data_IF_809514603395
#
_entry.id   IF_809514603395
#
_cell.length_a   1.000
_cell.length_b   1.000
_cell.length_c   1.000
_cell.angle_alpha   90.00
_cell.angle_beta   90.00
_cell.angle_gamma   90.00
#
_symmetry.space_group_name_H-M   'P 1'
#
loop_
_entity.id
_entity.type
_entity.pdbx_description
1 polymer ?
#
# COMPACT_ATOMS: atom_id res chain seq x y z
N UNK A 1 -22.98 -50.79 18.10
CA UNK A 1 -22.27 -50.85 16.59
C UNK A 1 -23.10 -49.46 16.04
N UNK A 2 -21.84 -48.83 15.57
CA UNK A 2 -22.11 -47.23 15.31
C UNK A 2 -21.35 -46.46 14.39
N UNK A 3 -21.94 -46.75 13.01
CA UNK A 3 -21.10 -46.03 11.85
C UNK A 3 -20.99 -44.88 11.92
N UNK A 4 -19.12 -44.44 11.64
CA UNK A 4 -19.07 -43.56 11.14
C UNK A 4 -19.42 -43.16 9.88
N UNK A 5 -19.59 -42.10 9.47
CA UNK A 5 -19.82 -41.68 7.96
C UNK A 5 -18.92 -40.90 7.59
N UNK A 6 -17.77 -41.41 6.49
CA UNK A 6 -16.43 -40.97 6.28
C UNK A 6 -17.17 -39.72 5.16
N UNK A 7 -16.44 -38.26 5.02
CA UNK A 7 -16.89 -37.59 4.36
C UNK A 7 -16.97 -37.37 3.27
N UNK A 8 -17.45 -37.37 1.68
CA UNK A 8 -17.55 -37.31 0.70
C UNK A 8 -16.41 -36.56 0.09
N UNK A 9 -15.20 -37.14 -0.81
CA UNK A 9 -13.88 -36.56 -1.65
C UNK A 9 -15.10 -35.93 -2.49
N UNK A 10 -14.08 -34.36 -2.65
CA UNK A 10 -14.61 -33.28 -3.82
C UNK A 10 -13.94 -33.89 -4.92
N UNK A 11 -15.13 -34.04 -6.15
CA UNK A 11 -14.39 -34.81 -7.36
C UNK A 11 -14.27 -33.26 -8.23
N UNK A 12 -12.55 -33.31 -8.17
CA UNK A 12 -12.17 -32.32 -8.67
C UNK A 12 -12.38 -31.98 -10.51
N UNK A 13 -12.50 -33.21 -10.67
CA UNK A 13 -13.28 -33.21 -12.24
C UNK A 13 -14.54 -32.58 -12.35
N UNK A 14 -15.48 -32.73 -11.87
CA UNK A 14 -16.37 -31.57 -12.23
C UNK A 14 -16.61 -30.07 -11.89
N UNK A 15 -15.45 -29.66 -10.82
CA UNK A 15 -14.99 -28.73 -10.56
C UNK A 15 -13.99 -28.01 -12.06
N UNK A 16 -13.49 -28.38 -12.60
CA UNK A 16 -13.11 -28.62 -13.59
C UNK A 16 -13.46 -27.81 -14.93
N UNK A 17 -14.50 -28.66 -15.05
CA UNK A 17 -15.81 -29.04 -15.97
C UNK A 17 -16.81 -27.35 -15.84
N UNK A 18 -16.90 -27.11 -14.41
CA UNK A 18 -17.75 -25.86 -14.54
C UNK A 18 -16.98 -24.63 -14.31
N UNK A 19 -15.58 -24.93 -14.23
CA UNK A 19 -14.49 -23.43 -14.74
C UNK A 19 -14.51 -23.29 -16.05
N UNK A 20 -14.52 -24.38 -17.16
CA UNK A 20 -14.15 -24.79 -18.54
C UNK A 20 -15.73 -24.35 -19.14
N UNK A 21 -17.29 -24.29 -18.20
CA UNK A 21 -18.24 -23.92 -18.79
C UNK A 21 -18.61 -22.52 -18.87
N UNK A 22 -17.98 -21.73 -17.28
CA UNK A 22 -17.59 -20.11 -17.74
C UNK A 22 -16.58 -19.73 -17.88
N UNK A 23 -15.83 -20.15 -19.00
CA UNK A 23 -15.06 -19.25 -19.67
C UNK A 23 -13.71 -19.12 -19.51
N UNK A 24 -13.54 -19.63 -18.42
CA UNK A 24 -11.97 -19.79 -17.70
C UNK A 24 -11.17 -20.51 -18.17
N UNK A 25 -10.80 -20.02 -19.36
CA UNK A 25 -9.38 -20.63 -20.32
C UNK A 25 -8.10 -19.77 -20.03
N UNK A 26 -7.30 -20.00 -18.98
CA UNK A 26 -6.22 -19.53 -18.88
C UNK A 26 -5.29 -20.77 -18.45
N UNK A 27 -4.55 -21.13 -19.63
CA UNK A 27 -3.44 -21.99 -19.68
C UNK A 27 -2.83 -23.20 -18.36
N UNK A 28 -3.64 -23.99 -19.00
CA UNK A 28 -3.65 -25.27 -18.44
C UNK A 28 -2.70 -26.64 -18.57
N UNK A 29 -2.18 -26.01 -20.04
CA UNK A 29 -1.45 -26.97 -20.72
C UNK A 29 0.02 -27.42 -20.16
N UNK A 30 0.85 -26.22 -19.25
CA UNK A 30 2.16 -27.00 -18.51
C UNK A 30 1.58 -28.10 -17.29
N UNK A 31 0.22 -28.48 -16.96
CA UNK A 31 0.08 -29.27 -15.60
C UNK A 31 -0.12 -31.07 -16.49
N UNK A 32 0.12 -31.34 -17.37
CA UNK A 32 -0.01 -32.48 -18.45
C UNK A 32 1.19 -33.12 -18.40
N UNK A 33 2.55 -32.11 -18.65
CA UNK A 33 3.77 -32.86 -19.09
C UNK A 33 4.44 -32.98 -18.04
N UNK A 34 3.78 -32.50 -16.63
CA UNK A 34 4.45 -33.62 -14.92
C UNK A 34 3.74 -34.51 -14.39
N UNK A 35 2.68 -34.91 -15.04
CA UNK A 35 2.37 -36.41 -15.09
C UNK A 35 3.02 -37.73 -15.67
N UNK A 36 3.03 -37.47 -16.62
CA UNK A 36 4.09 -38.58 -17.27
C UNK A 36 5.19 -39.13 -17.24
N UNK A 37 6.15 -38.41 -16.00
CA UNK A 37 7.41 -38.26 -15.61
C UNK A 37 7.74 -39.38 -14.14
N UNK A 38 6.36 -39.79 -13.69
CA UNK A 38 6.02 -40.17 -12.11
C UNK A 38 5.99 -41.76 -11.98
N UNK A 39 6.00 -42.24 -13.43
CA UNK A 39 5.61 -43.76 -14.23
C UNK A 39 6.88 -44.74 -14.18
N UNK A 40 7.93 -44.35 -14.01
CA UNK A 40 9.07 -44.96 -14.01
C UNK A 40 10.22 -44.75 -13.09
N UNK A 41 10.02 -45.94 -11.67
CA UNK A 41 11.19 -46.04 -10.73
C UNK A 41 10.70 -46.76 -9.56
N UNK A 42 10.72 -48.12 -9.64
CA UNK A 42 10.41 -48.83 -8.52
C UNK A 42 11.13 -50.43 -9.03
N UNK A 43 11.89 -50.47 -7.81
CA UNK A 43 12.91 -52.05 -7.25
C UNK A 43 14.39 -52.25 -7.41
N UNK A 44 14.40 -51.84 -5.94
CA UNK A 44 15.59 -52.57 -5.01
C UNK A 44 16.47 -54.43 -5.53
N UNK A 45 17.42 -54.63 -5.00
CA UNK A 45 17.95 -54.08 -3.33
C UNK A 45 19.10 -54.61 -2.99
N UNK A 46 19.48 -54.63 -1.77
CA UNK A 46 20.58 -55.43 -1.16
C UNK A 46 21.95 -54.64 -0.67
N UNK A 47 22.54 -54.59 0.57
CA UNK A 47 23.29 -55.42 1.45
C UNK A 47 24.99 -54.94 1.65
N UNK A 48 25.61 -54.53 2.60
CA UNK A 48 25.76 -55.34 3.87
C UNK A 48 26.40 -54.29 5.02
N UNK A 49 26.07 -54.37 6.08
CA UNK A 49 26.49 -54.57 7.69
C UNK A 49 27.86 -53.91 8.16
N UNK A 50 28.46 -52.91 8.93
CA UNK A 50 28.82 -53.40 10.04
C UNK A 50 28.58 -52.48 11.34
N UNK A 51 28.60 -53.16 12.85
CA UNK A 51 28.25 -52.81 14.29
C UNK A 51 29.32 -51.51 14.68
N UNK A 52 28.51 -50.86 15.81
CA UNK A 52 29.56 -51.36 17.10
C UNK A 52 28.03 -50.56 18.21
N UNK A 53 27.74 -51.22 19.54
CA UNK A 53 26.40 -50.77 20.26
C UNK A 53 27.29 -49.26 21.36
N UNK A 54 26.28 -48.61 21.87
CA UNK A 54 25.84 -48.50 23.41
C UNK A 54 24.81 -48.22 23.83
N UNK A 55 24.32 -48.38 24.66
CA UNK A 55 22.76 -47.80 25.06
C UNK A 55 22.96 -47.44 26.90
N UNK A 56 22.05 -47.36 27.40
CA UNK A 56 21.17 -45.91 27.06
C UNK A 56 21.29 -45.11 28.35
N UNK A 57 20.72 -43.77 28.37
CA UNK A 57 20.65 -42.97 29.86
C UNK A 57 19.12 -42.09 29.63
N UNK A 58 18.35 -42.45 29.99
CA UNK A 58 16.92 -41.51 30.25
C UNK A 58 17.26 -40.25 30.53
N UNK A 59 16.70 -39.05 29.69
CA UNK A 59 16.23 -38.15 30.30
C UNK A 59 15.47 -37.26 29.80
N UNK A 60 13.93 -38.09 30.09
CA UNK A 60 13.08 -37.15 29.56
C UNK A 60 12.21 -35.81 30.47
N UNK A 61 12.69 -35.09 29.95
CA UNK A 61 12.08 -33.57 30.09
C UNK A 61 10.73 -33.60 28.65
N UNK A 62 10.09 -34.02 29.13
CA UNK A 62 8.58 -33.52 28.06
C UNK A 62 8.20 -32.17 28.73
N UNK A 63 8.54 -31.42 28.40
CA UNK A 63 8.18 -29.99 28.21
C UNK A 63 6.71 -30.24 27.40
N UNK A 64 5.50 -30.75 28.13
CA UNK A 64 4.40 -30.79 27.34
C UNK A 64 3.31 -29.40 27.67
N UNK A 65 3.75 -28.69 27.01
CA UNK A 65 3.09 -27.49 26.46
C UNK A 65 1.85 -27.89 25.80
N UNK A 66 1.09 -28.72 26.38
CA UNK A 66 -0.38 -28.85 25.58
C UNK A 66 -1.23 -27.80 26.25
N UNK A 67 -0.97 -26.96 25.51
CA UNK A 67 -2.28 -25.68 24.83
C UNK A 67 -2.75 -26.31 23.87
N UNK A 68 -3.98 -27.30 24.16
CA UNK A 68 -4.27 -27.03 23.23
C UNK A 68 -5.20 -25.93 22.65
N UNK A 69 -4.64 -25.15 21.44
CA UNK A 69 -4.94 -24.20 20.83
C UNK A 69 -6.53 -25.29 20.07
N UNK A 70 -7.52 -24.62 20.97
CA UNK A 70 -8.95 -25.41 20.32
C UNK A 70 -9.07 -24.63 18.42
N UNK A 71 -9.08 -25.53 17.10
CA UNK A 71 -8.85 -25.52 16.50
C UNK A 71 -10.20 -24.31 16.00
N UNK A 72 -9.97 -23.25 15.78
CA UNK A 72 -10.83 -22.08 15.64
C UNK A 72 -10.94 -22.31 14.45
N UNK A 73 -12.36 -22.89 14.40
CA UNK A 73 -13.39 -23.20 12.78
C UNK A 73 -13.14 -22.10 12.10
N UNK A 74 -12.55 -22.13 10.89
CA UNK A 74 -12.90 -20.79 10.13
C UNK A 74 -14.06 -20.21 9.30
N UNK A 75 -14.24 -18.89 9.31
CA UNK A 75 -16.00 -18.53 9.30
C UNK A 75 -15.89 -18.96 7.50
N UNK A 76 -16.76 -18.13 7.21
CA UNK A 76 -17.34 -18.55 5.60
C UNK A 76 -16.55 -17.57 5.29
N UNK A 77 -16.61 -15.97 5.90
CA UNK A 77 -15.99 -15.03 5.20
C UNK A 77 -14.30 -15.18 5.54
N UNK A 78 -13.85 -15.75 6.39
CA UNK A 78 -12.16 -16.32 5.87
C UNK A 78 -11.86 -17.31 4.75
N UNK A 79 -13.15 -18.27 5.15
CA UNK A 79 -12.35 -19.37 3.44
C UNK A 79 -12.60 -18.27 2.09
N UNK A 80 -13.79 -17.57 2.41
CA UNK A 80 -13.84 -16.90 1.48
C UNK A 80 -12.46 -15.86 0.70
N UNK A 81 -12.26 -15.03 2.04
CA UNK A 81 -11.12 -14.04 1.77
C UNK A 81 -9.63 -15.42 1.30
N UNK A 82 -9.92 -16.29 2.43
CA UNK A 82 -8.43 -17.38 1.75
C UNK A 82 -8.85 -17.92 0.05
N UNK A 83 -9.84 -18.15 -0.20
CA UNK A 83 -10.13 -18.73 -1.47
C UNK A 83 -9.51 -17.45 -2.48
N UNK A 84 -9.67 -16.54 -2.44
CA UNK A 84 -9.54 -15.29 -3.30
C UNK A 84 -8.09 -15.27 -3.27
N UNK A 85 -7.22 -14.98 -2.18
CA UNK A 85 -6.13 -14.84 -2.03
C UNK A 85 -5.38 -16.24 -2.77
N UNK A 86 -5.80 -17.01 -2.53
CA UNK A 86 -5.05 -18.61 -2.87
C UNK A 86 -5.18 -18.53 -4.34
N UNK A 87 -6.81 -18.47 -5.24
CA UNK A 87 -6.49 -17.73 -6.30
C UNK A 87 -5.73 -17.11 -7.08
N UNK A 88 -5.12 -15.92 -6.90
CA UNK A 88 -4.42 -14.84 -7.12
C UNK A 88 -3.32 -15.25 -7.22
N UNK A 89 -2.63 -16.17 -6.76
CA UNK A 89 -1.17 -16.64 -5.93
C UNK A 89 -0.89 -18.30 -6.21
N UNK A 90 -1.93 -19.04 -6.33
CA UNK A 90 -2.23 -20.20 -6.18
C UNK A 90 -0.82 -21.34 -5.93
N UNK A 91 0.00 -21.81 -6.36
CA UNK A 91 0.73 -22.37 -5.97
C UNK A 91 1.65 -22.13 -4.99
N UNK A 92 2.35 -20.54 -5.36
CA UNK A 92 2.84 -19.89 -4.22
C UNK A 92 2.26 -19.86 -3.10
N UNK A 93 1.25 -19.58 -3.04
CA UNK A 93 0.15 -18.98 -1.94
C UNK A 93 0.26 -20.67 -0.71
N UNK A 94 0.48 -21.21 -1.57
CA UNK A 94 0.24 -23.22 -0.34
C UNK A 94 1.48 -23.15 0.24
N UNK A 95 2.44 -22.87 -0.63
CA UNK A 95 4.20 -22.79 0.08
C UNK A 95 4.14 -22.14 0.84
N UNK A 96 3.39 -21.01 1.30
CA UNK A 96 3.56 -19.75 2.29
C UNK A 96 2.67 -19.98 3.36
N UNK A 97 1.26 -20.40 2.63
CA UNK A 97 0.55 -20.52 3.82
C UNK A 97 -0.47 -21.80 3.99
N UNK A 98 0.34 -22.69 3.30
CA UNK A 98 -0.55 -24.07 3.28
C UNK A 98 -1.40 -23.88 2.52
N UNK A 99 -2.68 -25.15 2.91
CA UNK A 99 -4.27 -25.06 2.23
C UNK A 99 -5.53 -24.78 2.88
N UNK A 100 -5.13 -24.63 3.86
CA UNK A 100 -6.73 -24.63 4.66
C UNK A 100 -6.20 -22.74 5.44
N UNK A 101 -6.61 -21.99 5.61
CA UNK A 101 -6.88 -20.63 6.86
C UNK A 101 -6.33 -21.48 8.42
N UNK A 102 -5.23 -20.66 8.36
CA UNK A 102 -4.95 -21.40 10.04
C UNK A 102 -3.94 -20.34 10.94
N UNK A 103 -4.40 -19.87 12.10
CA UNK A 103 -2.97 -18.91 13.14
C UNK A 103 -3.62 -17.61 12.80
N UNK A 104 -3.03 -16.61 12.57
CA UNK A 104 -2.88 -15.87 12.37
C UNK A 104 -3.74 -15.14 11.45
N UNK A 105 -3.97 -15.88 10.06
CA UNK A 105 -5.13 -15.47 9.02
C UNK A 105 -6.23 -15.46 9.24
N UNK A 106 -7.02 -16.40 9.94
CA UNK A 106 -8.04 -16.44 10.83
C UNK A 106 -8.19 -14.62 11.53
N UNK A 107 -7.76 -14.32 12.43
CA UNK A 107 -7.68 -12.96 12.76
C UNK A 107 -7.49 -11.77 11.92
N UNK A 108 -6.74 -12.24 10.75
CA UNK A 108 -6.86 -10.90 9.64
C UNK A 108 -7.96 -10.87 9.45
N UNK A 109 -8.53 -12.06 8.90
CA UNK A 109 -10.03 -12.26 8.06
C UNK A 109 -10.66 -11.37 8.84
N UNK A 110 -10.66 -11.66 9.75
CA UNK A 110 -12.20 -11.00 10.99
C UNK A 110 -11.97 -9.62 10.92
N UNK A 111 -11.15 -9.49 11.08
CA UNK A 111 -10.31 -7.36 10.65
C UNK A 111 -10.72 -7.03 9.23
N UNK A 112 -11.03 -7.60 8.44
CA UNK A 112 -11.53 -7.28 7.13
C UNK A 112 -13.28 -6.95 7.06
N UNK A 113 -13.12 -5.95 6.29
CA UNK A 113 -14.39 -5.57 5.78
C UNK A 113 -14.04 -5.87 4.18
N UNK A 114 -15.19 -5.64 3.40
CA UNK A 114 -15.27 -5.81 2.33
C UNK A 114 -14.40 -5.22 1.28
N UNK A 115 -14.78 -3.73 1.75
CA UNK A 115 -13.92 -2.41 0.92
C UNK A 115 -12.14 -2.87 1.00
N UNK A 116 -12.05 -2.92 2.65
CA UNK A 116 -10.29 -3.26 2.94
C UNK A 116 -9.82 -4.70 1.62
N UNK A 117 -10.60 -5.88 2.33
CA UNK A 117 -10.66 -6.55 1.18
C UNK A 117 -10.16 -6.19 -0.46
N UNK A 118 -10.97 -5.27 -0.90
CA UNK A 118 -10.95 -5.02 -2.24
C UNK A 118 -9.77 -4.63 -2.41
N UNK A 119 -9.29 -3.58 -1.83
CA UNK A 119 -8.02 -3.04 -1.62
C UNK A 119 -7.00 -3.80 -1.45
N UNK A 120 -6.94 -5.14 -0.59
CA UNK A 120 -5.89 -6.10 -0.35
C UNK A 120 -5.85 -6.69 -1.92
N UNK A 121 -6.52 -6.96 -2.52
CA UNK A 121 -6.45 -7.99 -3.66
C UNK A 121 -5.94 -6.99 -4.63
N UNK A 122 -6.59 -5.58 -4.57
CA UNK A 122 -5.89 -4.66 -5.84
C UNK A 122 -4.44 -4.79 -5.23
N UNK A 123 -3.79 -4.35 -4.31
CA UNK A 123 -2.35 -4.65 -4.16
C UNK A 123 -1.59 -5.82 -4.49
N UNK A 124 -2.26 -7.23 -4.31
CA UNK A 124 -1.90 -8.07 -4.37
C UNK A 124 -1.78 -8.24 -5.56
N UNK A 125 -2.52 -7.98 -6.50
CA UNK A 125 -2.80 -7.90 -8.47
C UNK A 125 -1.47 -6.66 -8.84
N UNK A 126 -1.46 -5.84 -8.24
CA UNK A 126 -0.43 -4.83 -8.27
C UNK A 126 1.10 -5.56 -8.73
N UNK A 127 1.40 -6.16 -7.31
CA UNK A 127 2.67 -6.72 -7.11
C UNK A 127 3.04 -7.67 -8.17
N UNK A 128 1.91 -8.59 -8.36
CA UNK A 128 2.17 -9.73 -9.68
C UNK A 128 2.47 -9.05 -10.65
N UNK A 129 1.53 -8.05 -11.38
CA UNK A 129 1.87 -7.43 -11.95
C UNK A 129 3.69 -6.56 -12.35
N UNK A 130 4.44 -6.02 -11.32
CA UNK A 130 5.21 -5.72 -11.01
C UNK A 130 6.50 -7.16 -11.39
N UNK A 131 5.84 -8.48 -11.07
CA UNK A 131 6.64 -9.74 -11.21
C UNK A 131 6.89 -10.06 -9.95
N UNK A 132 6.48 -9.81 -8.80
CA UNK A 132 6.50 -10.18 -7.60
C UNK A 132 5.34 -11.34 -7.40
N UNK A 133 6.02 -12.71 -8.03
CA UNK A 133 5.19 -13.81 -8.02
C UNK A 133 5.03 -14.37 -6.33
N UNK A 134 5.56 -14.22 -5.01
CA UNK A 134 5.26 -14.56 -4.21
C UNK A 134 4.26 -14.09 -3.13
N UNK A 135 3.39 -14.17 -2.17
CA UNK A 135 2.32 -13.81 -1.94
C UNK A 135 2.96 -12.86 -0.39
N UNK A 136 2.55 -11.90 -0.26
CA UNK A 136 3.21 -10.39 0.72
C UNK A 136 2.92 -11.33 2.14
N UNK A 137 3.77 -11.23 3.25
CA UNK A 137 3.75 -11.80 4.54
C UNK A 137 2.62 -11.64 5.37
N UNK A 138 2.52 -11.98 6.64
CA UNK A 138 1.21 -11.69 6.77
C UNK A 138 0.87 -10.15 7.79
N UNK A 139 2.24 -9.68 7.99
CA UNK A 139 2.48 -8.50 8.75
C UNK A 139 1.56 -7.28 7.56
N UNK A 140 2.39 -7.90 6.28
CA UNK A 140 2.69 -7.17 5.00
C UNK A 140 0.49 -7.08 4.79
N UNK A 141 0.45 -8.40 4.36
CA UNK A 141 -1.03 -8.09 4.09
C UNK A 141 -2.16 -7.09 5.49
N UNK A 142 -1.54 -7.17 6.48
CA UNK A 142 -2.35 -6.73 7.52
C UNK A 142 -2.35 -4.85 7.22
N UNK A 143 -1.09 -4.31 6.74
CA UNK A 143 -0.41 -2.97 6.48
C UNK A 143 -1.59 -2.63 5.05
N UNK A 144 -1.44 -3.72 4.04
CA UNK A 144 -2.59 -3.42 2.67
C UNK A 144 -3.44 -2.85 2.76
N UNK A 145 -4.56 -3.34 4.03
CA UNK A 145 -5.94 -2.68 4.00
C UNK A 145 -5.93 -1.45 4.27
N UNK A 146 -4.80 -0.66 4.71
CA UNK A 146 -5.10 1.15 5.28
C UNK A 146 -3.68 1.88 3.81
N UNK A 147 -3.04 0.84 3.43
CA UNK A 147 -2.26 1.38 2.17
C UNK A 147 -3.29 1.87 0.51
N UNK A 148 -2.81 3.13 0.44
CA UNK A 148 -3.36 3.73 -0.75
C UNK A 148 -2.28 2.57 -2.20
N UNK A 149 -3.58 2.13 -3.23
CA UNK A 149 -3.00 1.66 -4.09
C UNK A 149 -2.38 2.21 -5.59
N UNK A 150 -2.06 1.35 -6.31
CA UNK A 150 -0.88 2.22 -7.53
C UNK A 150 -1.89 3.03 -8.08
N UNK A 151 -3.40 2.78 -8.71
CA UNK A 151 -3.91 3.98 -8.74
C UNK A 151 -4.68 4.74 -8.17
N UNK A 152 -4.90 4.66 -6.73
CA UNK A 152 -5.62 5.66 -6.03
C UNK A 152 -4.19 7.01 -5.40
N UNK A 153 -2.61 5.88 -5.60
CA UNK A 153 -1.69 7.10 -5.52
C UNK A 153 -1.15 7.96 -6.72
N UNK A 154 -1.51 7.50 -7.66
CA UNK A 154 -1.70 8.23 -9.12
C UNK A 154 -2.08 9.51 -9.14
N UNK A 155 -3.83 9.16 -9.08
CA UNK A 155 -4.58 10.32 -8.96
C UNK A 155 -4.95 11.10 -7.73
N UNK A 156 -4.20 11.24 -6.59
CA UNK A 156 -3.73 11.33 -5.44
C UNK A 156 -2.89 12.52 -5.91
N UNK A 157 -1.93 11.98 -6.68
CA UNK A 157 -0.77 12.38 -6.92
C UNK A 157 -1.32 13.39 -8.23
N UNK A 158 -1.86 13.23 -8.99
CA UNK A 158 -2.71 14.59 -10.15
C UNK A 158 -3.16 15.24 -9.49
N UNK A 159 -4.29 15.14 -8.27
CA UNK A 159 -5.05 16.08 -8.00
C UNK A 159 -3.70 17.25 -6.87
N UNK A 160 -3.02 16.50 -6.69
CA UNK A 160 -1.58 17.50 -5.78
C UNK A 160 -1.35 18.54 -6.68
N UNK A 161 -0.78 17.69 -8.00
CA UNK A 161 -0.01 18.80 -9.39
C UNK A 161 -0.98 19.84 -9.81
N UNK A 162 -2.20 19.48 -10.05
CA UNK A 162 -3.36 20.00 -10.56
C UNK A 162 -4.32 21.43 -9.61
N UNK A 163 -3.37 20.98 -8.50
CA UNK A 163 -3.85 22.33 -7.14
C UNK A 163 -5.38 22.03 -6.92
N UNK A 164 -6.03 20.35 -6.96
CA UNK A 164 -7.32 20.18 -6.81
C UNK A 164 -7.56 19.24 -5.39
N UNK A 165 -6.84 19.26 -4.58
CA UNK A 165 -6.73 18.39 -3.17
C UNK A 165 -7.73 18.25 -2.65
N UNK A 166 -8.31 16.59 -2.56
CA UNK A 166 -9.46 16.33 -1.99
C UNK A 166 -9.49 16.40 -0.36
N UNK A 167 -8.17 15.68 0.12
CA UNK A 167 -8.38 15.43 1.83
C UNK A 167 -7.20 16.52 2.78
N UNK A 168 -7.19 16.35 3.54
CA UNK A 168 -6.05 17.11 4.19
C UNK A 168 -4.82 16.69 3.76
N UNK A 169 -4.53 15.62 3.52
CA UNK A 169 -3.23 14.92 3.50
C UNK A 169 -2.85 15.45 2.03
N UNK A 170 -3.80 15.76 1.00
CA UNK A 170 -3.20 16.06 -0.33
C UNK A 170 -2.98 17.49 0.10
N UNK A 171 -3.78 18.63 0.72
CA UNK A 171 -3.57 19.80 1.02
C UNK A 171 -2.04 20.19 1.45
N UNK A 172 -1.96 19.41 2.60
CA UNK A 172 -0.46 19.40 3.32
C UNK A 172 0.62 19.18 2.07
N UNK A 173 0.25 18.02 1.78
CA UNK A 173 1.29 17.87 0.56
C UNK A 173 1.78 18.98 -0.44
N UNK A 174 0.79 19.43 -1.16
CA UNK A 174 0.84 20.61 -2.24
C UNK A 174 1.52 22.20 -1.21
N UNK A 175 1.28 21.99 -0.27
CA UNK A 175 1.43 23.32 0.62
C UNK A 175 2.90 23.16 0.77
N UNK A 176 3.43 22.13 1.15
CA UNK A 176 4.62 21.78 1.89
C UNK A 176 5.74 21.04 0.68
N UNK A 177 5.13 20.27 0.25
CA UNK A 177 6.40 19.88 -0.73
C UNK A 177 5.90 19.69 -2.30
N UNK A 178 4.45 20.38 -2.86
CA UNK A 178 4.07 20.43 -3.72
C UNK A 178 5.24 21.32 -5.15
N UNK A 179 6.34 22.33 -4.48
CA UNK A 179 7.94 22.62 -5.42
C UNK A 179 8.32 21.17 -5.77
N UNK A 180 9.05 20.26 -4.72
CA UNK A 180 9.53 19.83 -4.86
C UNK A 180 8.92 18.64 -6.11
N UNK A 181 7.81 18.10 -5.51
CA UNK A 181 6.78 16.89 -7.17
C UNK A 181 6.91 17.83 -8.09
N UNK A 182 6.70 18.55 -8.54
CA UNK A 182 6.58 19.58 -9.79
C UNK A 182 8.10 19.48 -10.48
N UNK A 183 9.11 19.23 -9.83
CA UNK A 183 10.74 19.11 -10.44
C UNK A 183 10.88 18.01 -10.50
N UNK A 184 10.26 16.44 -10.05
CA UNK A 184 11.04 15.28 -10.29
C UNK A 184 10.54 14.94 -11.61
N UNK A 185 11.57 14.33 -12.26
CA UNK A 185 10.81 13.79 -13.12
C UNK A 185 9.90 12.30 -13.13
N UNK A 186 9.18 12.03 -14.02
CA UNK A 186 8.44 11.31 -14.22
C UNK A 186 8.55 9.66 -13.71
N UNK A 187 9.65 9.02 -13.86
CA UNK A 187 10.37 8.27 -13.49
C UNK A 187 10.02 8.13 -11.85
N UNK A 188 10.64 8.91 -10.76
CA UNK A 188 10.27 8.89 -9.77
C UNK A 188 9.79 9.58 -8.87
N UNK A 189 8.53 10.33 -9.15
CA UNK A 189 7.68 11.32 -8.92
C UNK A 189 6.78 10.54 -7.95
N UNK A 190 6.05 9.45 -8.45
CA UNK A 190 5.44 8.41 -7.75
C UNK A 190 6.11 8.01 -6.82
N UNK A 191 6.97 7.39 -6.60
CA UNK A 191 7.76 6.64 -5.97
C UNK A 191 7.89 7.93 -4.37
N UNK A 192 8.08 9.42 -5.05
CA UNK A 192 8.60 10.29 -3.53
C UNK A 192 7.36 10.91 -3.34
N UNK A 193 5.83 10.47 -4.00
CA UNK A 193 4.91 10.92 -3.96
C UNK A 193 3.86 10.49 -2.53
N UNK A 194 4.57 8.82 -2.68
CA UNK A 194 3.94 7.76 -1.48
C UNK A 194 4.52 8.04 -0.50
N UNK A 195 6.14 7.96 -0.40
CA UNK A 195 6.81 8.89 0.72
C UNK A 195 6.51 10.34 1.49
N UNK A 196 5.84 11.26 0.65
CA UNK A 196 5.26 12.21 1.14
C UNK A 196 3.52 11.80 1.73
N UNK A 197 3.43 11.10 1.35
CA UNK A 197 1.80 10.52 1.51
C UNK A 197 1.97 9.96 2.90
N UNK A 198 3.08 8.46 2.94
CA UNK A 198 3.51 8.05 4.30
C UNK A 198 4.14 9.74 5.58
N UNK A 199 4.51 10.44 5.13
CA UNK A 199 4.89 11.33 5.75
C UNK A 199 3.29 12.46 6.33
N UNK A 200 2.82 12.53 5.82
CA UNK A 200 1.33 13.29 6.25
C UNK A 200 0.68 12.60 6.82
N UNK A 201 0.61 11.07 6.71
CA UNK A 201 -0.01 10.31 7.37
C UNK A 201 0.26 10.03 8.73
N UNK A 202 1.63 10.15 9.05
CA UNK A 202 2.46 9.97 9.94
C UNK A 202 2.36 11.18 11.07
N UNK A 203 2.08 12.68 10.40
CA UNK A 203 2.06 13.58 10.61
C UNK A 203 0.61 13.80 11.36
N UNK A 204 -0.57 13.52 10.32
CA UNK A 204 -1.99 13.21 10.93
C UNK A 204 -2.66 12.36 12.21
N UNK A 205 -1.63 11.24 12.29
CA UNK A 205 -1.71 10.30 13.36
C UNK A 205 -1.03 11.02 15.03
N UNK A 206 -0.17 11.33 14.82
CA UNK A 206 0.61 12.62 16.01
C UNK A 206 -0.37 13.57 16.07
N UNK A 207 -1.23 13.74 15.07
CA UNK A 207 -1.82 15.34 15.60
C UNK A 207 -1.38 16.97 14.89
N UNK A 208 -0.12 16.68 14.33
CA UNK A 208 0.87 17.77 13.50
C UNK A 208 0.69 18.24 12.27
N UNK A 209 -0.57 17.51 11.94
CA UNK A 209 -0.61 17.87 10.40
C UNK A 209 -1.63 19.54 10.26
N UNK A 210 -0.53 20.55 10.05
CA UNK A 210 -0.97 21.79 10.07
C UNK A 210 -0.85 22.04 8.43
N UNK A 211 -2.58 22.73 8.04
CA UNK A 211 -2.55 22.64 6.70
C UNK A 211 -3.01 23.98 6.77
N UNK A 212 -3.38 24.97 7.86
CA UNK A 212 -3.73 26.34 7.56
C UNK A 212 -2.36 26.77 7.05
N UNK A 213 -2.90 27.92 5.82
CA UNK A 213 -2.01 28.45 5.35
C UNK A 213 -1.30 29.67 6.31
N UNK A 214 0.02 30.04 6.63
CA UNK A 214 0.53 31.13 7.55
C UNK A 214 -0.44 32.42 7.02
N UNK A 215 -1.47 32.91 7.55
CA UNK A 215 -2.51 33.81 7.23
C UNK A 215 -1.60 35.12 6.73
N UNK A 216 -1.52 35.15 5.77
CA UNK A 216 -0.78 36.50 4.97
C UNK A 216 1.16 36.41 5.20
N UNK A 217 1.17 36.70 3.94
CA UNK A 217 1.79 38.03 3.41
C UNK A 217 1.83 39.15 4.68
N UNK A 218 1.96 39.48 5.37
CA UNK A 218 1.42 40.18 6.83
C UNK A 218 0.96 41.71 5.78
N UNK A 219 -0.40 41.84 5.83
CA UNK A 219 -1.57 43.21 5.18
C UNK A 219 -1.11 44.27 5.50
N UNK A 220 -0.20 44.58 6.30
CA UNK A 220 0.52 45.83 6.88
C UNK A 220 1.93 45.64 5.95
N UNK A 221 2.24 46.39 5.24
CA UNK A 221 3.76 46.30 4.98
C UNK A 221 4.21 47.15 6.07
N UNK A 222 5.51 46.42 6.63
CA UNK A 222 6.09 47.20 7.88
C UNK A 222 6.53 48.56 7.15
N UNK A 223 6.21 50.06 7.36
CA UNK A 223 6.63 50.74 6.75
C UNK A 223 7.97 51.51 6.93
N UNK A 224 9.04 51.61 6.61
CA UNK A 224 9.90 52.54 6.89
C UNK A 224 10.19 53.81 7.17
N UNK A 225 11.14 54.23 8.24
CA UNK A 225 10.88 55.63 8.91
C UNK A 225 11.24 56.44 7.39
N UNK A 226 11.41 55.80 6.51
CA UNK A 226 11.27 56.96 4.91
C UNK A 226 9.93 57.04 4.54
N UNK A 227 9.03 55.66 4.55
CA UNK A 227 7.89 55.55 4.52
C UNK A 227 7.30 56.64 4.72
N UNK A 228 7.13 57.01 6.31
CA UNK A 228 6.22 57.20 7.55
C UNK A 228 6.33 59.02 7.20
N UNK A 229 7.90 59.25 7.23
CA UNK A 229 8.07 60.95 6.62
C UNK A 229 7.62 60.86 5.34
N UNK A 230 7.59 60.56 4.04
CA UNK A 230 6.74 60.67 2.98
C UNK A 230 5.56 60.90 3.21
N UNK A 231 4.35 59.49 4.10
CA UNK A 231 3.04 60.37 4.19
C UNK A 231 3.12 61.39 5.04
N UNK A 232 4.07 61.40 6.21
CA UNK A 232 3.59 62.77 6.79
C UNK A 232 4.18 64.21 6.04
N UNK A 233 5.07 64.30 4.96
CA UNK A 233 5.00 65.68 4.02
C UNK A 233 3.88 65.16 3.16
N UNK A 234 3.06 64.35 2.78
CA UNK A 234 2.24 64.17 1.41
C UNK A 234 1.27 64.41 2.48
N UNK A 235 0.85 64.33 3.66
CA UNK A 235 -0.22 64.92 4.20
C UNK A 235 -0.07 66.59 4.63
N UNK A 236 0.95 66.74 4.96
CA UNK A 236 1.18 68.12 4.91
C UNK A 236 1.11 69.12 4.20
N UNK A 237 1.22 68.84 3.19
CA UNK A 237 1.95 69.32 1.65
C UNK A 237 1.47 68.89 0.82
N UNK A 238 0.56 68.06 0.53
CA UNK A 238 -0.25 67.77 -0.66
C UNK A 238 0.59 66.80 -1.38
N UNK A 239 0.01 65.83 -2.32
CA UNK A 239 0.60 65.34 -3.60
C UNK A 239 1.25 66.34 -4.43
N UNK A 240 1.48 67.70 -4.54
CA UNK A 240 2.33 68.97 -5.32
C UNK A 240 3.49 68.60 -5.24
N UNK A 241 4.07 68.11 -6.65
CA UNK A 241 5.55 68.48 -6.92
C UNK A 241 6.11 69.36 -6.32
N UNK A 242 7.11 69.82 -5.90
CA UNK A 242 8.15 70.80 -5.56
C UNK A 242 8.14 71.63 -7.04
N UNK A 243 7.84 72.74 -6.44
CA UNK A 243 7.83 73.63 -7.49
C UNK A 243 8.91 74.53 -8.38
N UNK A 244 10.12 73.70 -7.98
CA UNK A 244 11.20 73.47 -8.90
C UNK A 244 11.27 72.38 -10.02
N UNK A 245 10.78 71.15 -9.64
CA UNK A 245 10.95 70.44 -10.57
C UNK A 245 9.24 70.04 -11.51
N UNK A 246 8.55 70.94 -10.70
CA UNK A 246 7.15 71.47 -12.04
C UNK A 246 7.64 72.33 -12.82
N UNK A 247 8.31 73.50 -12.53
CA UNK A 247 9.23 74.43 -13.50
C UNK A 247 9.65 73.52 -15.00
N UNK A 248 10.80 72.74 -14.09
CA UNK A 248 11.64 71.41 -15.29
C UNK A 248 10.65 70.92 -16.17
N UNK A 249 10.06 69.57 -15.49
CA UNK A 249 8.73 69.49 -16.29
C UNK A 249 8.13 70.43 -16.98
N UNK A 250 7.35 72.13 -16.88
CA UNK A 250 6.86 72.65 -17.79
C UNK A 250 7.68 73.29 -19.08
N UNK A 251 8.99 73.78 -18.64
CA UNK A 251 9.64 73.72 -19.36
C UNK A 251 10.55 72.73 -20.32
N UNK A 252 10.21 71.47 -19.78
CA UNK A 252 10.82 70.19 -20.74
C UNK A 252 9.84 70.13 -21.83
N UNK A 253 8.44 70.63 -21.31
CA UNK A 253 7.35 69.96 -22.60
C UNK A 253 7.17 71.05 -23.73
N UNK A 254 7.75 72.44 -23.25
CA UNK A 254 7.40 73.70 -24.10
C UNK A 254 8.83 73.33 -25.14
N UNK A 255 9.44 72.85 -24.97
CA UNK A 255 10.69 72.33 -26.19
C UNK A 255 10.44 70.87 -26.77
N UNK A 256 8.92 70.37 -27.21
CA UNK A 256 8.45 69.32 -28.17
C UNK A 256 7.81 69.65 -28.98
#
# INVERSE_FOLDING_TARGET
>A
MSNGNKPKNLDFGAMEKKLREMGVNGNLDHLKASQDRAVAAKVEPENEISSTQVAPATSSQQLVNSESESERQPSDWCNYIFGTLLSIYESTWIKSYGRRPTGRFLDFADSLTEAELMRVIQHCRERLQAGEKWPPIMGELALLKNQLTESESLEAMNRVINKEPQNQLEKWIMQNKGYELRRLPQSIIVRRFKEFYREAMSLQEKGKLVTELPKGIAQHSVKNLVDLKREEFEQKHGKTLDPRIDAILKNRQTEQ
#
